data_IF_912083235206
#
_entry.id   IF_912083235206
#
_cell.length_a   1.000
_cell.length_b   1.000
_cell.length_c   1.000
_cell.angle_alpha   90.00
_cell.angle_beta   90.00
_cell.angle_gamma   90.00
#
_symmetry.space_group_name_H-M   'P 1'
#
loop_
_entity.id
_entity.type
_entity.pdbx_description
1 polymer ?
#
# COMPACT_ATOMS: atom_id res chain seq x y z
N UNK A 1 -5.03 8.56 7.32
CA UNK A 1 -4.17 7.55 7.44
C UNK A 1 -3.48 7.29 8.59
N UNK A 2 -2.92 5.66 9.42
CA UNK A 2 -2.26 5.72 10.31
C UNK A 2 -1.17 5.56 10.03
N UNK A 3 -0.31 5.17 8.59
CA UNK A 3 1.26 5.03 8.86
C UNK A 3 0.99 6.28 7.93
N UNK A 4 2.47 6.83 7.73
CA UNK A 4 2.84 8.06 7.24
C UNK A 4 2.83 7.39 5.38
N UNK A 5 3.12 8.55 4.84
CA UNK A 5 2.66 8.01 3.02
C UNK A 5 3.72 8.05 2.30
N UNK A 6 5.04 8.24 3.28
CA UNK A 6 6.18 8.53 2.44
C UNK A 6 6.52 7.70 1.45
N UNK A 7 6.53 6.61 2.41
CA UNK A 7 6.98 5.18 1.53
C UNK A 7 6.37 4.55 0.37
N UNK A 8 4.83 5.05 0.16
CA UNK A 8 3.95 4.38 -0.45
C UNK A 8 4.30 5.50 -1.87
N UNK A 9 4.45 6.87 -1.49
CA UNK A 9 4.68 7.60 -2.42
C UNK A 9 6.04 7.84 -3.15
N UNK A 10 7.60 7.67 -2.29
CA UNK A 10 8.71 7.25 -2.63
C UNK A 10 8.76 5.64 -3.53
N UNK A 11 7.85 4.81 -3.17
CA UNK A 11 7.82 3.55 -4.06
C UNK A 11 7.28 3.34 -5.44
N UNK A 12 5.86 4.07 -5.15
CA UNK A 12 5.14 3.93 -6.72
C UNK A 12 5.50 5.12 -7.87
N UNK A 13 5.80 6.85 -7.15
CA UNK A 13 6.43 7.64 -7.72
C UNK A 13 7.88 8.09 -8.38
N UNK A 14 8.57 6.94 -7.39
CA UNK A 14 9.88 6.89 -7.83
C UNK A 14 10.40 5.80 -7.83
N UNK A 15 10.58 4.92 -7.12
CA UNK A 15 11.56 3.77 -7.21
C UNK A 15 11.01 2.82 -8.39
N UNK A 16 10.01 2.36 -8.21
CA UNK A 16 9.16 1.65 -9.30
C UNK A 16 9.16 2.02 -10.51
N UNK A 17 8.74 3.28 -11.03
CA UNK A 17 9.58 3.96 -12.58
C UNK A 17 10.89 4.05 -12.69
N UNK A 18 11.73 4.34 -11.72
CA UNK A 18 13.21 4.06 -11.95
C UNK A 18 13.47 2.75 -12.50
N UNK A 19 13.36 1.57 -11.71
CA UNK A 19 13.42 0.23 -11.64
C UNK A 19 13.27 -0.50 -13.16
N UNK A 20 11.56 0.24 -13.47
CA UNK A 20 11.30 -0.14 -14.86
C UNK A 20 11.70 0.63 -15.94
N UNK A 21 12.16 1.24 -15.85
CA UNK A 21 12.97 2.72 -16.78
C UNK A 21 14.50 1.70 -17.02
N UNK A 22 15.13 1.58 -15.97
CA UNK A 22 16.66 0.99 -16.33
C UNK A 22 16.13 -0.58 -16.34
N UNK A 23 15.17 -1.37 -16.27
CA UNK A 23 15.02 -2.51 -17.15
C UNK A 23 14.96 -2.63 -18.14
N UNK A 24 14.06 -1.48 -19.28
CA UNK A 24 13.46 -1.70 -20.17
C UNK A 24 14.79 -0.50 -21.48
N UNK A 25 15.95 0.05 -20.62
CA UNK A 25 16.65 1.16 -21.35
C UNK A 25 16.35 1.55 -21.90
N UNK A 26 15.11 3.01 -21.17
CA UNK A 26 14.42 3.88 -21.34
C UNK A 26 14.85 4.82 -20.50
N UNK A 27 14.39 6.36 -20.91
CA UNK A 27 15.36 7.10 -20.11
C UNK A 27 14.18 7.32 -18.86
N UNK A 28 14.34 8.33 -17.83
CA UNK A 28 13.69 8.29 -16.87
C UNK A 28 12.71 9.29 -17.00
N UNK A 29 12.31 9.90 -17.87
CA UNK A 29 11.25 10.99 -18.70
C UNK A 29 10.25 9.86 -19.24
N UNK A 30 10.79 8.94 -20.06
CA UNK A 30 9.74 7.68 -21.00
C UNK A 30 9.41 6.93 -19.81
N UNK A 31 10.49 6.19 -19.07
CA UNK A 31 9.70 6.02 -17.81
C UNK A 31 8.79 5.92 -16.80
N UNK A 32 8.60 7.44 -16.50
CA UNK A 32 7.61 8.23 -15.66
C UNK A 32 5.86 8.10 -16.44
N UNK A 33 6.15 8.91 -18.09
CA UNK A 33 5.49 8.96 -18.59
C UNK A 33 4.66 7.28 -19.14
N UNK A 34 5.35 6.46 -19.00
CA UNK A 34 4.45 5.49 -19.19
C UNK A 34 3.76 4.99 -17.81
N UNK A 35 4.69 5.07 -17.24
CA UNK A 35 4.14 4.58 -15.39
C UNK A 35 2.68 5.37 -14.84
N UNK A 36 2.74 6.97 -15.16
CA UNK A 36 1.65 7.73 -15.27
C UNK A 36 0.44 7.11 -16.16
N UNK A 37 0.47 6.30 -16.91
CA UNK A 37 -0.75 6.33 -18.10
C UNK A 37 -1.53 4.85 -17.56
N UNK A 38 0.09 4.00 -17.22
CA UNK A 38 -0.40 2.71 -16.36
C UNK A 38 -1.08 2.75 -15.21
N UNK A 39 -1.28 3.91 -14.59
CA UNK A 39 -1.52 3.93 -13.12
C UNK A 39 -2.65 5.03 -13.09
N UNK A 40 -3.10 5.62 -14.19
CA UNK A 40 -4.42 6.38 -14.81
C UNK A 40 -5.23 4.92 -15.37
N UNK A 41 -5.26 4.16 -15.58
CA UNK A 41 -5.48 3.25 -16.53
C UNK A 41 -6.55 1.82 -15.30
N UNK A 42 -5.63 1.98 -14.40
CA UNK A 42 -6.60 1.01 -13.38
C UNK A 42 -6.74 1.78 -12.18
N UNK A 43 -6.55 3.10 -11.96
CA UNK A 43 -6.89 3.80 -10.31
C UNK A 43 -8.61 4.13 -10.27
N UNK A 44 -8.85 3.66 -8.80
CA UNK A 44 -10.07 3.46 -8.15
C UNK A 44 -10.08 1.63 -8.31
N UNK A 45 -9.18 1.02 -8.79
CA UNK A 45 -9.59 -0.36 -9.10
C UNK A 45 -9.16 -1.02 -8.13
N UNK A 46 -9.46 -2.61 -7.83
CA UNK A 46 -8.55 -2.91 -7.02
C UNK A 46 -7.11 -3.60 -7.39
N UNK A 47 -6.95 -3.21 -8.83
CA UNK A 47 -5.48 -4.04 -9.60
C UNK A 47 -4.30 -2.56 -9.09
N UNK A 48 -5.15 -1.41 -8.76
CA UNK A 48 -4.77 -0.37 -8.27
C UNK A 48 -3.57 -0.51 -7.12
N UNK A 49 -3.99 -1.44 -6.35
CA UNK A 49 -3.61 -1.89 -4.87
C UNK A 49 -2.53 -2.88 -5.03
N UNK A 50 -2.79 -3.86 -5.88
CA UNK A 50 -2.66 -5.35 -6.11
C UNK A 50 -1.17 -5.60 -6.11
N UNK A 51 -0.39 -6.08 -5.56
CA UNK A 51 1.23 -6.16 -5.93
C UNK A 51 1.25 -7.04 -7.49
N UNK A 52 0.79 -8.16 -7.08
CA UNK A 52 0.66 -9.40 -8.12
C UNK A 52 0.81 -8.90 -9.63
N UNK A 53 -0.78 -7.46 -9.17
CA UNK A 53 -1.04 -7.31 -11.16
C UNK A 53 0.09 -6.55 -11.42
N UNK A 54 0.60 -5.06 -10.39
CA UNK A 54 2.43 -4.30 -10.99
C UNK A 54 3.09 -5.65 -11.06
N UNK A 55 3.51 -6.27 -10.78
CA UNK A 55 4.39 -7.43 -10.77
C UNK A 55 4.43 -8.25 -12.09
N UNK A 56 3.13 -8.74 -12.93
CA UNK A 56 2.74 -8.86 -13.95
C UNK A 56 2.76 -8.05 -14.89
N UNK A 57 2.35 -6.98 -14.84
CA UNK A 57 2.29 -5.70 -15.38
C UNK A 57 3.81 -5.14 -16.09
N UNK A 58 4.68 -5.21 -15.03
CA UNK A 58 5.91 -4.63 -15.02
C UNK A 58 7.22 -5.18 -15.55
N UNK A 59 6.84 -6.86 -15.28
CA UNK A 59 7.27 -7.97 -14.97
C UNK A 59 9.13 -7.65 -13.67
N UNK A 60 8.54 -6.59 -12.61
CA UNK A 60 9.19 -6.11 -11.83
C UNK A 60 8.94 -7.28 -10.60
N UNK A 61 9.95 -7.54 -9.80
CA UNK A 61 9.65 -8.37 -8.27
C UNK A 61 9.05 -7.46 -7.31
N UNK A 62 7.74 -6.77 -7.39
CA UNK A 62 7.14 -5.91 -6.73
C UNK A 62 7.03 -6.26 -5.11
N UNK A 63 6.84 -7.56 -5.03
CA UNK A 63 6.76 -8.00 -3.90
C UNK A 63 7.91 -7.96 -2.76
N UNK A 64 9.05 -8.45 -3.50
CA UNK A 64 10.64 -8.62 -2.92
C UNK A 64 11.20 -6.84 -2.83
N UNK A 65 10.76 -5.84 -3.88
CA UNK A 65 11.28 -4.83 -3.85
C UNK A 65 10.03 -3.31 -2.56
N UNK A 66 9.20 -4.41 -2.01
CA UNK A 66 8.11 -3.80 -1.55
C UNK A 66 8.92 -4.01 0.16
N UNK A 67 9.00 -5.81 0.26
CA UNK A 67 9.62 -5.94 1.39
C UNK A 67 11.09 -5.19 1.45
N UNK A 68 12.31 -4.97 0.62
CA UNK A 68 13.48 -4.28 0.50
C UNK A 68 13.26 -3.00 1.66
N UNK A 69 12.18 -2.41 1.09
CA UNK A 69 11.96 -0.55 1.56
C UNK A 69 10.94 -0.56 2.63
N UNK A 70 10.38 -2.17 3.08
CA UNK A 70 9.47 -2.06 4.45
C UNK A 70 10.11 -1.00 5.55
N UNK A 71 11.41 -1.36 5.91
CA UNK A 71 12.24 -0.03 6.84
C UNK A 71 11.89 1.21 6.82
N UNK A 72 11.05 1.50 5.84
CA UNK A 72 10.79 2.90 5.60
C UNK A 72 9.63 3.16 5.82
N UNK A 73 8.45 2.30 6.22
CA UNK A 73 7.49 2.54 6.90
C UNK A 73 7.09 2.90 8.19
N UNK A 74 6.44 4.42 8.66
CA UNK A 74 6.40 4.75 9.34
C UNK A 74 5.23 4.90 10.47
N UNK A 75 4.99 4.86 11.40
CA UNK A 75 3.53 5.78 12.03
C UNK A 75 3.60 6.96 12.14
N UNK A 76 2.64 7.54 12.37
CA UNK A 76 2.27 8.90 12.54
C UNK A 76 2.35 9.28 14.07
N UNK A 77 3.19 10.31 14.37
CA UNK A 77 3.41 10.30 15.80
C UNK A 77 1.92 10.27 16.51
N UNK A 78 0.73 10.27 16.01
CA UNK A 78 -0.18 10.65 16.68
C UNK A 78 -1.52 8.99 16.64
N UNK A 79 -0.48 8.00 15.88
CA UNK A 79 -1.24 7.10 16.11
C UNK A 79 -1.13 5.98 17.17
N UNK A 80 -0.36 6.38 17.69
CA UNK A 80 -0.66 5.21 19.21
C UNK A 80 -1.44 5.70 20.15
N UNK A 81 -1.13 7.05 20.95
CA UNK A 81 -2.08 8.06 21.31
C UNK A 81 -3.87 7.89 21.03
N UNK A 82 -4.02 7.84 19.63
CA UNK A 82 -5.01 7.93 18.86
C UNK A 82 -6.00 6.31 19.58
N UNK A 83 -5.36 4.97 19.08
CA UNK A 83 -5.68 3.84 19.22
C UNK A 83 -5.87 3.69 20.75
N UNK A 84 -4.68 4.21 21.48
CA UNK A 84 -4.92 3.89 22.86
C UNK A 84 -6.36 4.74 23.72
N UNK A 85 -6.82 5.93 23.19
CA UNK A 85 -7.45 6.72 23.41
C UNK A 85 -9.06 5.96 22.95
N UNK A 86 -9.13 5.43 21.49
CA UNK A 86 -10.47 4.69 21.39
C UNK A 86 -10.25 3.23 22.46
N UNK A 87 -9.33 2.87 22.82
CA UNK A 87 -9.57 1.48 23.73
C UNK A 87 -10.13 1.62 25.01
N UNK A 88 -9.40 2.90 25.35
CA UNK A 88 -10.09 3.61 26.96
C UNK A 88 -10.97 4.10 26.74
N UNK A 89 -12.03 4.39 25.64
CA UNK A 89 -12.99 4.94 25.27
C UNK A 89 -14.22 3.09 25.11
N UNK A 90 -13.73 2.35 25.54
CA UNK A 90 -14.44 1.12 24.75
C UNK A 90 -14.74 0.79 23.66
N UNK A 91 -14.02 1.40 22.26
CA UNK A 91 -14.36 0.97 20.92
C UNK A 91 -13.60 0.22 20.28
N UNK A 92 -14.03 -0.57 19.43
CA UNK A 92 -13.28 -1.72 18.87
C UNK A 92 -12.21 -0.92 17.68
N UNK A 93 -10.76 -1.22 17.54
CA UNK A 93 -10.12 -0.75 16.96
C UNK A 93 -9.80 -1.50 15.46
N UNK A 94 -10.46 -1.44 14.19
CA UNK A 94 -10.67 -2.35 13.38
C UNK A 94 -9.93 -1.61 12.46
N UNK A 95 -8.97 -2.55 11.37
CA UNK A 95 -8.36 -1.08 10.36
C UNK A 95 -9.01 -2.41 9.25
N UNK A 96 -9.44 -1.50 8.34
CA UNK A 96 -10.00 -2.02 6.82
C UNK A 96 -8.98 -1.21 5.63
N UNK A 97 -8.45 -1.96 4.87
CA UNK A 97 -7.52 -0.96 3.89
C UNK A 97 -7.39 -1.66 2.76
N UNK A 98 -7.28 -0.61 1.52
CA UNK A 98 -7.27 -1.25 0.57
C UNK A 98 -5.55 -2.17 -0.03
N UNK A 99 -5.06 -1.80 0.66
CA UNK A 99 -3.52 -2.26 0.90
C UNK A 99 -3.35 -4.34 0.26
N UNK A 100 -2.74 -4.28 -0.85
CA UNK A 100 -2.42 -6.13 -1.15
C UNK A 100 -1.79 -6.19 0.51
N UNK A 101 -2.04 -7.80 0.43
CA UNK A 101 -1.86 -8.35 1.93
C UNK A 101 -0.19 -8.44 2.03
N UNK A 102 0.77 -8.45 1.50
CA UNK A 102 1.97 -8.70 1.06
C UNK A 102 2.75 -7.09 2.17
N UNK A 103 1.95 -5.92 1.05
CA UNK A 103 2.00 -4.72 1.48
C UNK A 103 2.26 -4.26 2.95
N UNK A 104 0.63 -5.01 2.99
CA UNK A 104 0.11 -4.53 4.54
C UNK A 104 1.26 -5.17 5.62
N UNK A 105 1.50 -6.88 5.39
CA UNK A 105 2.78 -7.75 6.48
C UNK A 105 3.30 -7.29 6.73
N UNK A 106 4.59 -6.48 5.79
CA UNK A 106 5.90 -5.88 5.42
C UNK A 106 5.75 -4.35 6.74
N UNK A 107 4.52 -4.09 6.90
CA UNK A 107 4.55 -2.17 6.69
C UNK A 107 3.83 -2.95 8.63
N UNK A 108 3.03 -3.91 8.90
CA UNK A 108 3.43 -4.21 10.46
C UNK A 108 4.30 -4.79 10.90
N UNK A 109 5.03 -5.66 9.99
CA UNK A 109 6.44 -6.52 10.56
C UNK A 109 7.37 -5.01 11.25
N UNK A 110 7.16 -3.97 10.29
CA UNK A 110 7.76 -2.55 10.80
C UNK A 110 7.72 -1.60 11.67
N UNK A 111 6.31 -1.71 12.10
CA UNK A 111 5.86 -0.74 12.93
C UNK A 111 5.18 -1.32 14.12
N UNK A 112 4.73 -1.94 13.94
CA UNK A 112 4.43 -3.07 15.22
C UNK A 112 2.43 -2.67 15.23
N UNK A 113 1.96 -2.33 14.17
CA UNK A 113 0.73 -1.48 14.57
C UNK A 113 -0.45 -2.23 15.01
N UNK A 114 -0.05 -3.83 14.18
CA UNK A 114 -1.32 -4.83 14.50
C UNK A 114 -1.40 -5.31 16.16
N UNK A 115 -0.34 -4.58 17.20
CA UNK A 115 -0.78 -5.10 18.36
C UNK A 115 -1.70 -4.32 18.83
N UNK A 116 -2.08 -2.97 18.19
CA UNK A 116 -3.08 -1.88 18.75
C UNK A 116 -4.22 -1.53 18.38
N UNK A 117 -4.36 -2.93 17.21
CA UNK A 117 -5.65 -3.23 16.77
C UNK A 117 -6.48 -4.61 16.88
N UNK A 118 -7.82 -4.34 17.22
CA UNK A 118 -8.63 -5.99 17.86
C UNK A 118 -8.79 -6.16 16.22
N UNK A 119 -8.62 -6.48 14.84
CA UNK A 119 -9.29 -6.71 13.43
C UNK A 119 -7.74 -5.75 12.67
N UNK A 120 -7.79 -6.57 11.54
CA UNK A 120 -7.36 -5.98 10.40
C UNK A 120 -7.40 -6.81 9.01
N UNK A 121 -8.25 -6.33 8.36
CA UNK A 121 -8.95 -6.93 6.64
C UNK A 121 -8.26 -5.86 5.79
N UNK A 122 -7.69 -6.51 4.97
CA UNK A 122 -7.31 -6.25 3.23
C UNK A 122 -8.47 -6.10 2.42
N UNK A 123 -8.96 -5.04 1.42
CA UNK A 123 -10.25 -5.30 0.52
C UNK A 123 -9.98 -6.51 -0.64
N UNK A 124 -8.86 -6.98 -0.13
CA UNK A 124 -8.50 -8.15 -1.44
C UNK A 124 -9.38 -9.32 -0.97
N UNK A 125 -9.72 -9.69 0.55
CA UNK A 125 -10.16 -10.79 0.76
C UNK A 125 -11.48 -10.66 0.62
N UNK A 126 -12.51 -9.37 -0.27
CA UNK A 126 -13.51 -9.49 -0.33
C UNK A 126 -13.62 -8.94 -1.78
N UNK A 127 -12.46 -8.92 -2.63
CA UNK A 127 -13.22 -8.47 -4.59
C UNK A 127 -12.97 -7.09 -4.64
N UNK A 128 -13.33 -6.17 -3.72
CA UNK A 128 -14.03 -4.80 -3.96
C UNK A 128 -12.94 -3.68 -2.99
N UNK A 129 -12.78 -2.91 -3.85
CA UNK A 129 -11.92 -1.92 -2.89
C UNK A 129 -12.76 -0.58 -2.58
N UNK A 130 -12.18 0.23 -1.15
CA UNK A 130 -13.45 1.00 -0.42
C UNK A 130 -13.99 1.86 -1.09
N UNK A 131 -13.61 2.23 -2.33
CA UNK A 131 -14.45 2.93 -3.20
C UNK A 131 -15.79 2.23 -3.71
N UNK A 132 -15.76 1.01 -3.61
CA UNK A 132 -16.89 0.52 -4.68
C UNK A 132 -17.57 -0.19 -3.51
N UNK A 133 -19.11 0.40 -4.05
CA UNK A 133 -20.24 0.61 -2.58
C UNK A 133 -20.28 -0.91 -2.14
N UNK A 134 -20.25 -2.06 -2.98
CA UNK A 134 -20.12 -3.56 -2.54
C UNK A 134 -19.82 -3.59 -1.43
N UNK A 135 -18.21 -3.24 -1.39
CA UNK A 135 -17.46 -3.78 0.01
C UNK A 135 -18.55 -3.46 1.25
N UNK A 136 -19.59 -2.97 1.20
CA UNK A 136 -19.85 -2.52 2.30
C UNK A 136 -21.65 -2.35 2.49
N UNK A 137 -21.77 -3.69 1.23
CA UNK A 137 -23.33 -4.12 1.77
C UNK A 137 -23.34 -5.50 1.90
#
# INVERSE_FOLDING_TARGET
TLLDLAFDNYFWQKLVPETWGAKNGVTPQEAMEYMRQQYHDVQHTLNWYCLDYWSEQLGLDICAMTTEMGPRAVLREDTIPFLEALKASGKQRILLTNAHPHNLAVKLEHTGLDAHLDLLLSTHTFGYPKEDQRLWH
#
